data_IF_788531263087
#
_entry.id   IF_788531263087
#
_cell.length_a   1.000
_cell.length_b   1.000
_cell.length_c   1.000
_cell.angle_alpha   90.00
_cell.angle_beta   90.00
_cell.angle_gamma   90.00
#
_symmetry.space_group_name_H-M   'P 1'
#
loop_
_entity.id
_entity.type
_entity.pdbx_description
1 polymer ?
#
# COMPACT_ATOMS: atom_id res chain seq x y z
N UNK A 1 7.29 15.45 2.97
CA UNK A 1 6.79 15.24 1.65
C UNK A 1 5.72 14.68 1.38
N UNK A 2 4.34 14.28 1.67
CA UNK A 2 3.09 14.16 1.34
C UNK A 2 2.47 16.06 1.18
N UNK A 3 2.65 16.54 1.98
CA UNK A 3 2.12 18.21 1.82
C UNK A 3 2.35 18.63 0.88
N UNK A 4 3.85 18.60 0.14
CA UNK A 4 4.31 18.87 -1.28
C UNK A 4 3.56 18.12 -2.21
N UNK A 5 3.15 16.96 -2.30
CA UNK A 5 2.44 16.04 -3.30
C UNK A 5 1.19 16.56 -3.49
N UNK A 6 0.23 17.20 -2.19
CA UNK A 6 -0.90 17.29 -2.13
C UNK A 6 -1.21 18.50 -2.85
N UNK A 7 -0.03 19.44 -2.34
CA UNK A 7 -0.11 20.73 -3.63
C UNK A 7 0.36 20.62 -4.89
N UNK A 8 0.82 19.37 -5.33
CA UNK A 8 1.41 19.29 -6.92
C UNK A 8 0.19 18.73 -7.33
N UNK A 9 -0.80 17.66 -6.74
CA UNK A 9 -1.96 17.50 -7.45
C UNK A 9 -3.02 18.17 -7.31
N UNK A 10 -3.22 19.55 -6.19
CA UNK A 10 -4.21 20.51 -6.67
C UNK A 10 -3.65 21.50 -7.97
N UNK A 11 -2.44 21.80 -7.80
CA UNK A 11 -2.22 22.72 -9.29
C UNK A 11 -2.13 21.96 -10.04
N UNK A 12 -1.95 20.79 -10.17
CA UNK A 12 -1.89 20.05 -11.48
C UNK A 12 -3.17 19.54 -11.60
N UNK A 13 -4.39 19.15 -11.30
CA UNK A 13 -6.03 19.26 -11.45
C UNK A 13 -6.69 20.16 -12.04
N UNK A 14 -6.41 21.19 -11.30
CA UNK A 14 -6.72 22.92 -11.74
C UNK A 14 -6.28 23.27 -13.24
N UNK A 15 -4.77 23.32 -13.35
CA UNK A 15 -4.18 23.79 -14.59
C UNK A 15 -4.54 23.06 -15.61
N UNK A 16 -4.80 21.59 -15.57
CA UNK A 16 -5.02 20.94 -16.42
C UNK A 16 -6.63 20.42 -17.00
N UNK A 17 -7.57 20.90 -16.12
CA UNK A 17 -9.15 20.93 -16.26
C UNK A 17 -9.48 19.03 -15.90
N UNK A 18 -8.61 18.81 -14.81
CA UNK A 18 -9.08 17.47 -14.39
C UNK A 18 -9.30 16.98 -13.40
N UNK A 19 -10.30 16.26 -13.06
CA UNK A 19 -11.48 16.13 -12.18
C UNK A 19 -10.11 15.10 -10.90
N UNK A 20 -10.42 14.83 -9.86
CA UNK A 20 -9.66 13.34 -9.11
C UNK A 20 -9.94 12.65 -9.29
N UNK A 21 -10.98 11.92 -9.78
CA UNK A 21 -11.31 10.73 -10.65
C UNK A 21 -10.15 10.71 -11.38
N UNK A 22 -9.73 11.28 -12.67
CA UNK A 22 -8.44 10.96 -13.54
C UNK A 22 -7.14 10.71 -12.69
N UNK A 23 -6.96 10.64 -11.32
CA UNK A 23 -5.64 10.32 -10.82
C UNK A 23 -5.88 8.94 -9.98
N UNK A 24 -4.78 8.52 -10.27
CA UNK A 24 -4.46 7.07 -9.43
C UNK A 24 -3.65 7.29 -8.33
N UNK A 25 -3.69 7.61 -7.28
CA UNK A 25 -3.06 8.00 -6.40
C UNK A 25 -3.01 6.61 -4.98
N UNK A 26 -1.52 6.43 -4.98
CA UNK A 26 -1.65 5.61 -3.86
C UNK A 26 -0.62 5.64 -2.57
N UNK A 27 -0.75 5.75 -1.60
CA UNK A 27 -0.03 6.02 -0.35
C UNK A 27 0.11 4.43 0.45
N UNK A 28 1.07 4.62 1.69
CA UNK A 28 1.22 3.10 2.08
C UNK A 28 1.19 4.03 4.19
N UNK A 29 0.81 2.89 4.94
CA UNK A 29 0.54 2.85 6.45
C UNK A 29 2.26 2.20 6.59
N UNK A 30 2.61 3.12 6.99
CA UNK A 30 4.33 3.25 8.02
C UNK A 30 3.95 2.25 9.17
N UNK A 31 5.26 1.66 9.32
CA UNK A 31 5.79 0.48 10.47
C UNK A 31 5.08 0.68 11.37
N UNK A 32 5.04 2.13 12.46
CA UNK A 32 4.53 2.58 13.90
C UNK A 32 2.82 2.80 14.14
N UNK A 33 2.27 2.32 12.87
CA UNK A 33 0.84 2.38 12.89
C UNK A 33 0.39 0.96 12.52
N UNK A 34 0.88 -0.09 13.04
CA UNK A 34 0.57 -1.30 12.65
C UNK A 34 -0.33 -2.02 14.11
N UNK A 35 -0.90 -0.75 14.92
CA UNK A 35 -1.63 -1.02 15.89
C UNK A 35 -2.88 -0.77 15.64
N UNK A 36 -3.99 -1.74 15.01
CA UNK A 36 -5.09 -1.57 14.63
C UNK A 36 -5.60 -0.36 14.72
N UNK A 37 -5.16 0.41 16.00
CA UNK A 37 -6.56 1.37 16.51
C UNK A 37 -6.03 3.02 16.14
N UNK A 38 -5.04 2.36 15.73
CA UNK A 38 -3.60 3.66 14.89
C UNK A 38 -4.09 3.77 13.25
N UNK A 39 -4.21 2.30 12.11
CA UNK A 39 -4.53 2.54 11.29
C UNK A 39 -5.48 3.36 10.66
N UNK A 40 -6.59 3.95 10.80
CA UNK A 40 -7.28 4.65 10.48
C UNK A 40 -7.00 6.54 10.42
N UNK A 41 -6.35 6.72 11.80
CA UNK A 41 -5.29 7.80 11.84
C UNK A 41 -4.56 8.04 10.79
N UNK A 42 -3.77 7.34 10.62
CA UNK A 42 -2.54 7.20 9.69
C UNK A 42 -3.08 7.54 8.34
N UNK A 43 -4.47 7.02 7.98
CA UNK A 43 -4.85 7.53 6.49
C UNK A 43 -5.63 8.51 6.75
N UNK A 44 -6.26 9.16 7.61
CA UNK A 44 -6.78 10.16 7.44
C UNK A 44 -5.97 11.40 7.37
N UNK A 45 -4.46 11.21 8.27
CA UNK A 45 -3.60 12.05 8.26
C UNK A 45 -2.52 12.38 7.38
N UNK A 46 -2.72 10.84 6.22
CA UNK A 46 -2.55 11.08 5.16
C UNK A 46 -3.10 11.85 3.88
N UNK A 47 -4.57 11.52 3.86
CA UNK A 47 -6.22 12.23 3.20
C UNK A 47 -5.80 13.54 3.23
N UNK A 48 -5.71 14.17 4.66
CA UNK A 48 -5.72 15.54 5.37
C UNK A 48 -3.98 16.40 4.16
N UNK A 49 -3.24 15.01 4.41
CA UNK A 49 -1.87 16.31 4.04
C UNK A 49 -1.73 16.06 2.65
N UNK A 50 -2.76 15.09 1.92
CA UNK A 50 -2.94 15.02 0.22
C UNK A 50 -3.63 15.97 -0.24
N UNK A 51 -4.97 16.64 0.73
CA UNK A 51 -5.93 17.11 0.31
C UNK A 51 -6.80 16.46 -0.28
N UNK A 52 -7.12 15.40 0.03
CA UNK A 52 -7.88 14.10 -0.46
C UNK A 52 -9.28 13.58 0.42
N UNK A 53 -10.33 13.47 -0.26
CA UNK A 53 -11.14 12.35 0.90
C UNK A 53 -11.03 10.99 0.28
N UNK A 54 -10.10 10.24 -0.52
CA UNK A 54 -9.88 9.09 -0.42
C UNK A 54 -8.77 8.74 -1.94
N UNK A 55 -7.82 7.64 -1.06
CA UNK A 55 -6.88 7.43 -2.06
C UNK A 55 -7.48 5.92 -3.07
N UNK A 56 -6.45 5.88 -3.98
CA UNK A 56 -7.44 4.54 -4.92
C UNK A 56 -6.33 3.08 -4.19
N UNK A 57 -5.47 3.45 -3.77
CA UNK A 57 -4.76 1.87 -3.12
C UNK A 57 -3.86 2.88 -2.00
N UNK A 58 -4.22 1.55 -0.75
CA UNK A 58 -3.51 2.27 0.52
C UNK A 58 -2.42 0.61 0.83
N UNK A 59 -1.38 0.90 0.72
CA UNK A 59 -0.75 -0.63 1.21
C UNK A 59 0.03 -0.53 2.76
N UNK A 60 0.10 -1.70 3.18
CA UNK A 60 1.19 -2.10 4.40
C UNK A 60 2.73 -1.68 3.78
N UNK A 61 3.33 -0.83 4.41
CA UNK A 61 4.98 -0.59 3.82
C UNK A 61 5.61 -1.80 3.70
N UNK A 62 5.52 -2.56 5.03
CA UNK A 62 6.40 -3.21 5.57
C UNK A 62 5.60 -4.19 6.03
N UNK A 63 5.73 -5.76 6.55
CA UNK A 63 4.81 -6.33 7.35
C UNK A 63 5.57 -6.56 8.43
N UNK A 64 6.11 -5.26 9.05
CA UNK A 64 7.08 -5.18 10.45
C UNK A 64 6.75 -4.37 11.02
N UNK A 65 6.35 -4.73 12.30
CA UNK A 65 6.22 -3.52 12.99
C UNK A 65 7.65 -2.88 13.92
N UNK A 66 7.54 -1.81 14.85
CA UNK A 66 8.41 -0.98 15.10
C UNK A 66 8.19 -0.78 16.93
N UNK A 67 7.14 -2.09 17.11
CA UNK A 67 6.81 -2.23 18.31
C UNK A 67 7.35 -3.06 19.26
N UNK A 68 8.23 -3.54 19.84
CA UNK A 68 8.80 -4.58 20.86
C UNK A 68 7.34 -5.76 21.53
N UNK A 69 7.25 -6.70 21.08
CA UNK A 69 6.78 -7.79 21.82
C UNK A 69 5.40 -8.58 21.23
N UNK A 70 5.05 -8.57 19.32
CA UNK A 70 4.04 -9.26 19.15
C UNK A 70 4.69 -9.75 17.85
N UNK A 71 4.83 -11.30 17.79
CA UNK A 71 4.53 -11.51 16.63
C UNK A 71 3.53 -11.67 16.14
N UNK A 72 2.85 -11.53 14.59
CA UNK A 72 1.59 -11.73 14.11
C UNK A 72 0.63 -10.03 14.39
N UNK A 73 1.71 -8.89 13.98
CA UNK A 73 0.86 -7.88 14.24
C UNK A 73 0.27 -7.65 12.51
N UNK A 74 0.69 -7.64 11.26
CA UNK A 74 0.11 -7.59 9.93
C UNK A 74 -1.29 -8.07 9.65
N UNK A 75 -1.23 -9.12 10.46
CA UNK A 75 -2.89 -9.74 10.06
C UNK A 75 -3.43 -9.04 10.76
N UNK A 76 -3.70 -8.58 11.87
CA UNK A 76 -4.39 -7.60 12.64
C UNK A 76 -4.68 -6.00 11.63
N UNK A 77 -3.05 -5.77 11.23
CA UNK A 77 -3.26 -4.71 10.57
C UNK A 77 -4.22 -4.49 9.70
N UNK A 78 -3.71 -5.69 8.92
CA UNK A 78 -5.17 -6.23 7.80
C UNK A 78 -6.70 -5.55 7.43
N UNK A 79 -6.37 -6.74 8.85
CA UNK A 79 -8.21 -6.61 9.54
C UNK A 79 -8.20 -5.52 9.28
N UNK A 80 -7.81 -4.02 9.82
CA UNK A 80 -8.06 -3.11 10.36
C UNK A 80 -8.03 -2.22 8.68
N UNK A 81 -7.01 -2.43 7.95
CA UNK A 81 -6.93 -2.08 6.47
C UNK A 81 -8.22 -2.43 5.91
N UNK A 82 -8.77 -3.44 6.07
CA UNK A 82 -9.98 -3.76 5.09
C UNK A 82 -11.14 -3.13 5.87
N UNK A 83 -11.11 -2.44 6.85
CA UNK A 83 -12.09 -1.71 7.23
C UNK A 83 -12.21 -0.20 6.56
N UNK A 84 -10.64 0.19 5.84
CA UNK A 84 -10.81 1.59 5.28
C UNK A 84 -11.64 1.24 3.79
N UNK A 85 -11.57 0.02 3.55
CA UNK A 85 -12.25 -0.09 2.28
C UNK A 85 -14.06 0.31 2.97
N UNK A 86 -14.55 0.00 3.52
CA UNK A 86 -15.82 0.16 4.29
C UNK A 86 -16.29 1.72 4.26
N UNK A 87 -15.20 1.96 4.43
CA UNK A 87 -15.08 3.64 5.39
C UNK A 87 -15.04 4.23 3.77
N UNK A 88 -14.68 4.21 2.69
CA UNK A 88 -14.27 4.72 1.41
C UNK A 88 -12.93 5.47 0.95
N UNK A 89 -12.11 5.64 2.49
CA UNK A 89 -10.99 6.16 2.40
C UNK A 89 -9.95 5.34 1.58
N UNK A 90 -10.16 4.54 1.44
CA UNK A 90 -8.99 3.71 0.67
C UNK A 90 -10.34 2.65 -0.82
N UNK A 91 -10.00 3.16 -1.61
CA UNK A 91 -10.46 2.17 -2.75
C UNK A 91 -10.49 0.75 -2.95
N UNK A 92 -8.98 0.75 -2.55
CA UNK A 92 -8.21 -0.87 -2.67
C UNK A 92 -7.08 -0.38 -1.71
N UNK A 93 -6.78 -1.85 -1.31
CA UNK A 93 -5.95 -1.77 -0.29
C UNK A 93 -4.72 -2.84 -0.42
N UNK A 94 -3.52 -3.26 -0.04
CA UNK A 94 -2.48 -3.74 -0.76
C UNK A 94 -1.68 -4.01 0.40
N UNK A 95 -0.27 -4.61 -0.26
CA UNK A 95 0.99 -4.78 0.66
C UNK A 95 2.36 -4.56 -0.14
N UNK A 96 3.37 -4.35 0.82
CA UNK A 96 4.79 -3.78 0.13
C UNK A 96 5.76 -5.04 0.75
N UNK A 97 6.70 -5.47 0.22
CA UNK A 97 7.64 -5.86 0.94
C UNK A 97 7.66 -7.17 1.94
N UNK A 98 6.59 -8.18 0.98
CA UNK A 98 6.43 -9.20 2.03
C UNK A 98 6.64 -10.58 1.59
N UNK A 99 7.63 -11.31 2.15
CA UNK A 99 8.22 -12.66 1.66
C UNK A 99 6.96 -13.79 1.49
N UNK A 100 7.50 -14.86 0.81
CA UNK A 100 6.29 -15.74 0.35
C UNK A 100 5.81 -16.30 1.41
N UNK A 101 6.28 -16.76 2.83
CA UNK A 101 6.02 -17.57 3.78
C UNK A 101 4.68 -16.69 4.49
N UNK A 102 5.16 -14.88 4.47
CA UNK A 102 3.99 -13.85 5.12
C UNK A 102 3.05 -13.49 3.95
N UNK A 103 3.43 -13.78 2.85
CA UNK A 103 2.28 -13.21 1.63
C UNK A 103 1.27 -14.82 2.14
N UNK A 104 1.61 -15.90 1.68
CA UNK A 104 0.83 -17.70 2.42
C UNK A 104 0.42 -17.24 3.45
N UNK A 105 1.14 -16.90 4.91
CA UNK A 105 0.22 -16.61 5.66
C UNK A 105 -0.96 -15.50 5.77
N UNK A 106 -1.14 -14.28 5.02
CA UNK A 106 -2.07 -13.56 4.52
C UNK A 106 -2.91 -14.00 4.02
N UNK A 107 -2.66 -14.50 3.07
CA UNK A 107 -3.93 -15.22 2.11
C UNK A 107 -4.50 -16.44 2.89
N UNK A 108 -3.93 -17.09 3.54
CA UNK A 108 -4.46 -18.47 4.56
C UNK A 108 -5.73 -17.68 5.34
N UNK A 109 -5.61 -16.53 6.24
CA UNK A 109 -6.12 -16.10 6.70
C UNK A 109 -7.30 -14.75 6.52
N UNK A 110 -7.32 -14.79 5.46
CA UNK A 110 -8.15 -13.74 4.87
C UNK A 110 -8.88 -14.00 3.43
N UNK A 111 -10.19 -13.58 3.25
CA UNK A 111 -10.78 -13.58 2.19
C UNK A 111 -10.46 -12.16 1.67
N UNK A 112 -10.14 -11.27 2.04
CA UNK A 112 -9.53 -10.12 0.90
C UNK A 112 -8.61 -10.07 0.41
N UNK A 113 -8.45 -10.23 -0.41
CA UNK A 113 -7.32 -10.45 -1.24
C UNK A 113 -6.31 -9.01 -0.89
N UNK A 114 -5.11 -8.98 -1.49
CA UNK A 114 -4.02 -7.52 -1.28
C UNK A 114 -4.64 -7.23 -2.93
N UNK A 115 -5.20 -5.90 -3.45
CA UNK A 115 -4.77 -6.13 -4.89
C UNK A 115 -3.40 -5.99 -5.42
N UNK A 116 -2.67 -5.18 -5.05
CA UNK A 116 -1.19 -5.30 -5.23
C UNK A 116 -0.57 -5.19 -4.10
N UNK A 117 0.79 -6.19 -4.84
CA UNK A 117 1.70 -6.18 -3.83
C UNK A 117 3.18 -5.40 -4.58
N UNK A 118 3.49 -4.27 -3.82
CA UNK A 118 4.64 -3.68 -4.27
C UNK A 118 5.62 -4.34 -3.50
N UNK A 119 7.52 -4.66 -4.47
CA UNK A 119 8.62 -5.00 -4.41
C UNK A 119 9.08 -4.38 -5.33
N UNK A 120 11.06 -4.32 -4.63
CA UNK A 120 11.92 -4.31 -5.47
C UNK A 120 11.67 -5.40 -6.56
N UNK A 121 12.44 -4.64 -8.00
CA UNK A 121 11.95 -5.43 -9.11
C UNK A 121 13.04 -5.19 -10.36
N UNK A 122 13.72 -5.41 -10.67
CA UNK A 122 14.77 -4.82 -11.82
C UNK A 122 15.57 -5.95 -12.40
N UNK A 123 16.11 -5.83 -13.41
CA UNK A 123 16.95 -6.86 -14.42
C UNK A 123 18.03 -7.57 -13.66
N UNK A 124 18.33 -7.34 -12.71
CA UNK A 124 19.31 -7.79 -11.76
C UNK A 124 18.15 -8.99 -10.39
N UNK A 125 17.32 -8.30 -10.62
CA UNK A 125 16.10 -9.36 -9.33
C UNK A 125 14.94 -9.45 -10.09
N UNK A 126 14.75 -10.16 -11.16
CA UNK A 126 13.91 -9.86 -11.94
C UNK A 126 12.38 -11.25 -11.14
N UNK A 127 12.72 -11.89 -10.53
CA UNK A 127 11.51 -12.68 -9.87
C UNK A 127 10.44 -13.34 -10.44
N UNK A 128 10.95 -13.93 -11.25
CA UNK A 128 9.65 -14.07 -12.49
C UNK A 128 8.71 -15.22 -12.02
N UNK A 129 8.95 -16.37 -11.65
CA UNK A 129 8.59 -17.20 -10.71
C UNK A 129 7.67 -16.48 -9.33
N UNK A 130 7.96 -15.65 -8.98
CA UNK A 130 7.69 -14.70 -7.48
C UNK A 130 6.30 -13.42 -8.38
N UNK A 131 6.29 -13.29 -9.51
CA UNK A 131 5.33 -12.48 -10.33
C UNK A 131 4.35 -13.56 -10.51
N UNK A 132 4.65 -14.63 -11.64
CA UNK A 132 3.83 -15.71 -11.64
C UNK A 132 3.23 -16.17 -10.39
N UNK A 133 3.21 -16.46 -9.43
CA UNK A 133 2.41 -16.69 -8.20
C UNK A 133 1.68 -15.74 -8.09
N UNK A 134 1.81 -13.83 -8.10
CA UNK A 134 0.81 -13.47 -7.79
C UNK A 134 -0.39 -13.05 -9.35
N UNK A 135 0.17 -13.39 -10.14
CA UNK A 135 -0.82 -13.22 -11.34
C UNK A 135 -1.63 -14.24 -11.11
N UNK A 136 -1.57 -15.71 -10.82
CA UNK A 136 -1.89 -16.73 -10.89
C UNK A 136 -3.10 -16.33 -9.79
N UNK A 137 -3.32 -15.34 -8.70
CA UNK A 137 -4.25 -15.16 -7.76
C UNK A 137 -4.63 -13.83 -7.78
N UNK A 138 -4.38 -13.28 -8.81
CA UNK A 138 -5.02 -11.76 -9.43
C UNK A 138 -4.61 -10.68 -8.69
N UNK A 139 -3.25 -11.14 -7.59
CA UNK A 139 -2.55 -9.81 -7.04
C UNK A 139 -1.82 -8.96 -8.50
N UNK A 140 -1.67 -7.50 -8.64
CA UNK A 140 -1.24 -6.94 -9.00
C UNK A 140 0.52 -6.92 -8.48
N UNK A 141 1.49 -6.94 -9.23
CA UNK A 141 3.03 -6.55 -8.99
C UNK A 141 3.55 -5.27 -9.39
N UNK A 142 3.83 -4.15 -8.50
CA UNK A 142 4.04 -2.73 -8.96
C UNK A 142 5.78 -3.35 -7.87
N UNK A 143 6.88 -2.65 -9.28
CA UNK A 143 7.72 -2.62 -9.40
C UNK A 143 8.63 -1.25 -8.52
N UNK A 144 9.17 -1.17 -7.75
CA UNK A 144 9.96 -0.30 -6.74
C UNK A 144 11.94 -0.52 -7.31
N UNK A 145 12.48 0.62 -7.06
CA UNK A 145 13.60 0.35 -7.53
C UNK A 145 13.74 -0.23 -9.13
N UNK A 146 13.25 0.04 -9.74
CA UNK A 146 13.45 -0.30 -11.06
C UNK A 146 14.58 -0.64 -12.24
N UNK A 147 15.39 0.52 -12.16
CA UNK A 147 16.12 1.18 -12.52
C UNK A 147 17.91 1.31 -12.17
N UNK A 148 17.79 0.18 -11.07
CA UNK A 148 18.69 -0.66 -9.98
C UNK A 148 20.29 -0.15 -10.13
N UNK A 149 20.48 1.03 -9.29
CA UNK A 149 22.15 1.68 -9.82
C UNK A 149 23.09 0.86 -8.80
N UNK A 150 24.25 0.19 -9.51
CA UNK A 150 25.62 0.13 -8.36
C UNK A 150 26.14 1.53 -7.70
N UNK A 151 25.80 1.46 -6.78
CA UNK A 151 26.42 2.97 -5.92
C UNK A 151 28.01 1.84 -5.72
#
# INVERSE_FOLDING_TARGET
MQIGVGKGIAEGLTKNGLSREDLWITSKLWNDHHDPSKVEAAIDKTLSNLKLDYLNLYLMHWPASTHKGYEIQFLHTWKAMIKLVQSGKARRIGISNFSPDQLDTLLNHTTHLPYAHQMELHPYLPQDDWIQYHTMRGIQVTAYSPLYVML
#
